data_IF_572652662564
#
_entry.id   IF_572652662564
#
_cell.length_a   1.000
_cell.length_b   1.000
_cell.length_c   1.000
_cell.angle_alpha   90.00
_cell.angle_beta   90.00
_cell.angle_gamma   90.00
#
_symmetry.space_group_name_H-M   'P 1'
#
loop_
_entity.id
_entity.type
_entity.pdbx_description
1 polymer ?
#
# COMPACT_ATOMS: atom_id res chain seq x y z
N UNK A 1 -17.81 -54.26 -33.12
CA UNK A 1 -18.48 -53.36 -31.93
C UNK A 1 -17.79 -51.91 -31.81
N UNK A 2 -17.56 -50.90 -32.50
CA UNK A 2 -18.63 -50.27 -33.73
C UNK A 2 -19.22 -49.31 -33.06
N UNK A 3 -18.80 -48.34 -33.18
CA UNK A 3 -19.34 -46.67 -33.10
C UNK A 3 -20.36 -46.36 -32.32
N UNK A 4 -20.47 -44.62 -32.38
CA UNK A 4 -19.62 -43.75 -32.74
C UNK A 4 -19.21 -42.27 -31.78
N UNK A 5 -18.44 -41.94 -32.03
CA UNK A 5 -18.26 -40.33 -31.99
C UNK A 5 -19.32 -39.62 -32.74
N UNK A 6 -19.83 -38.14 -31.77
CA UNK A 6 -20.47 -37.06 -32.51
C UNK A 6 -20.08 -36.34 -32.69
N UNK A 7 -20.23 -35.82 -34.21
CA UNK A 7 -19.20 -34.55 -34.86
C UNK A 7 -20.51 -33.63 -35.02
N UNK A 8 -19.77 -32.37 -34.65
CA UNK A 8 -21.28 -31.21 -34.72
C UNK A 8 -20.18 -30.11 -35.05
N UNK A 9 -21.02 -29.80 -36.03
CA UNK A 9 -20.72 -29.08 -37.93
C UNK A 9 -20.91 -27.59 -37.13
N UNK A 10 -19.97 -26.47 -37.47
CA UNK A 10 -20.47 -24.82 -37.35
C UNK A 10 -20.63 -24.45 -38.47
N UNK A 11 -21.47 -23.84 -38.81
CA UNK A 11 -21.87 -23.06 -40.20
C UNK A 11 -21.10 -21.66 -40.23
N UNK A 12 -20.13 -21.75 -41.53
CA UNK A 12 -19.86 -20.49 -41.96
C UNK A 12 -20.65 -19.44 -42.48
N UNK A 13 -19.83 -18.23 -42.97
CA UNK A 13 -20.62 -17.65 -43.85
C UNK A 13 -21.57 -16.06 -43.02
N UNK A 14 -21.00 -14.83 -43.30
CA UNK A 14 -20.99 -13.89 -44.37
C UNK A 14 -20.10 -12.58 -43.77
N UNK A 15 -18.99 -12.19 -44.47
CA UNK A 15 -18.44 -10.82 -44.38
C UNK A 15 -18.93 -9.85 -45.83
N UNK A 16 -19.43 -8.49 -45.60
CA UNK A 16 -19.40 -7.68 -46.65
C UNK A 16 -19.77 -6.59 -46.47
N UNK A 17 -19.17 -5.47 -47.50
CA UNK A 17 -18.54 -4.04 -46.40
C UNK A 17 -20.07 -2.97 -46.71
N UNK A 18 -19.88 -1.63 -45.96
CA UNK A 18 -20.37 -0.55 -46.55
C UNK A 18 -19.40 0.70 -46.50
N UNK A 19 -19.02 0.92 -47.98
CA UNK A 19 -18.49 2.08 -48.37
C UNK A 19 -19.33 3.40 -48.21
N UNK A 20 -18.68 4.68 -47.66
CA UNK A 20 -18.86 6.13 -47.88
C UNK A 20 -19.85 6.78 -47.97
N UNK A 21 -20.07 7.74 -47.38
CA UNK A 21 -19.61 9.26 -47.96
C UNK A 21 -19.10 10.40 -46.96
N UNK A 22 -18.85 11.44 -47.79
CA UNK A 22 -18.16 12.37 -46.57
C UNK A 22 -18.71 13.61 -47.33
N UNK A 23 -18.36 15.02 -47.06
CA UNK A 23 -18.62 16.43 -47.39
C UNK A 23 -19.18 17.39 -45.97
N UNK A 24 -18.80 17.99 -45.61
CA UNK A 24 -18.08 19.32 -45.91
C UNK A 24 -18.71 20.26 -44.70
N UNK A 25 -17.01 21.10 -44.70
CA UNK A 25 -17.31 21.96 -43.36
C UNK A 25 -17.82 23.27 -44.27
N UNK A 26 -18.36 24.41 -43.01
CA UNK A 26 -18.89 25.63 -43.61
C UNK A 26 -18.62 26.57 -42.27
N UNK A 27 -18.02 27.67 -42.08
CA UNK A 27 -17.84 28.40 -41.48
C UNK A 27 -18.21 29.90 -41.24
N UNK A 28 -18.99 30.82 -40.34
CA UNK A 28 -18.59 32.16 -40.12
C UNK A 28 -19.64 33.11 -40.90
N UNK A 29 -19.94 34.28 -40.17
CA UNK A 29 -20.94 35.45 -40.58
C UNK A 29 -21.54 35.99 -39.20
N UNK A 30 -20.41 37.57 -39.05
CA UNK A 30 -20.74 38.67 -38.35
C UNK A 30 -21.53 39.36 -39.15
N UNK A 31 -22.04 40.33 -38.34
CA UNK A 31 -21.95 41.71 -38.95
C UNK A 31 -23.28 42.37 -38.02
N UNK A 32 -23.07 43.46 -37.66
CA UNK A 32 -23.83 44.42 -36.90
C UNK A 32 -23.98 45.07 -37.74
N UNK A 33 -25.21 46.46 -37.83
CA UNK A 33 -25.27 47.89 -37.69
C UNK A 33 -26.77 48.21 -37.29
N UNK A 34 -26.80 49.85 -36.27
CA UNK A 34 -27.63 50.31 -35.95
C UNK A 34 -28.53 51.19 -36.78
N UNK A 35 -29.63 51.76 -35.99
CA UNK A 35 -30.31 52.82 -35.95
C UNK A 35 -31.56 52.93 -36.00
N UNK A 36 -32.99 53.36 -35.63
CA UNK A 36 -33.02 54.76 -34.90
C UNK A 36 -34.37 54.90 -34.38
N UNK A 37 -34.76 55.43 -33.25
CA UNK A 37 -35.59 56.58 -32.81
C UNK A 37 -37.35 56.51 -32.71
N UNK A 38 -38.02 56.81 -31.67
CA UNK A 38 -39.14 57.54 -31.36
C UNK A 38 -39.89 56.95 -31.01
N UNK A 39 -41.11 56.92 -30.61
CA UNK A 39 -41.38 57.80 -29.12
C UNK A 39 -42.98 57.05 -28.94
N UNK A 40 -43.15 58.08 -28.12
CA UNK A 40 -45.05 57.98 -27.19
C UNK A 40 -45.75 56.91 -26.70
N UNK A 41 -45.77 56.86 -25.00
CA UNK A 41 -46.55 56.43 -24.03
C UNK A 41 -47.78 55.82 -24.80
N UNK A 42 -48.39 54.87 -23.79
CA UNK A 42 -49.70 54.46 -23.57
C UNK A 42 -50.34 53.01 -22.99
N UNK A 43 -50.07 52.82 -22.44
CA UNK A 43 -51.29 51.48 -21.75
C UNK A 43 -51.23 50.16 -22.13
N UNK A 44 -50.98 49.33 -20.78
CA UNK A 44 -51.95 47.94 -20.46
C UNK A 44 -51.04 46.87 -21.17
N UNK A 45 -50.46 45.97 -20.16
CA UNK A 45 -49.49 44.95 -20.13
C UNK A 45 -50.50 43.87 -21.49
N UNK A 46 -49.75 42.81 -22.19
CA UNK A 46 -49.39 41.43 -21.61
C UNK A 46 -48.03 40.92 -21.94
N UNK A 47 -47.99 39.74 -20.97
CA UNK A 47 -46.43 38.98 -21.37
C UNK A 47 -45.05 39.77 -21.62
N UNK A 48 -44.29 39.66 -20.78
CA UNK A 48 -42.93 39.85 -21.19
C UNK A 48 -42.02 38.71 -22.07
N UNK A 49 -42.02 38.69 -23.09
CA UNK A 49 -41.16 37.00 -23.40
C UNK A 49 -40.12 37.03 -22.78
N UNK A 50 -40.05 35.94 -21.47
CA UNK A 50 -38.89 35.51 -20.76
C UNK A 50 -37.38 35.15 -21.68
N UNK A 51 -36.66 36.42 -21.03
CA UNK A 51 -35.15 35.86 -21.61
C UNK A 51 -34.94 34.47 -21.35
N UNK A 52 -34.23 34.55 -22.19
CA UNK A 52 -33.33 33.24 -22.68
C UNK A 52 -33.21 33.14 -21.35
N UNK A 53 -33.14 31.85 -20.52
CA UNK A 53 -32.57 31.30 -19.08
C UNK A 53 -31.25 31.31 -19.68
N UNK A 54 -30.22 31.78 -19.10
CA UNK A 54 -28.80 31.94 -18.85
C UNK A 54 -28.88 30.32 -18.70
N UNK A 55 -28.22 29.65 -19.89
CA UNK A 55 -27.61 28.41 -19.70
C UNK A 55 -26.75 28.39 -18.11
N UNK A 56 -26.93 27.59 -17.05
CA UNK A 56 -26.10 27.89 -15.97
C UNK A 56 -24.79 26.95 -16.65
N UNK A 57 -23.97 27.02 -16.54
CA UNK A 57 -23.14 26.11 -16.85
C UNK A 57 -23.54 24.62 -15.71
N UNK A 58 -23.91 23.61 -16.62
CA UNK A 58 -23.98 22.41 -15.87
C UNK A 58 -22.81 22.39 -15.04
N UNK A 59 -22.14 23.07 -14.28
CA UNK A 59 -20.82 22.82 -12.90
C UNK A 59 -21.16 20.80 -12.48
N UNK A 60 -20.46 20.30 -14.13
CA UNK A 60 -19.76 18.67 -13.82
C UNK A 60 -19.89 18.64 -11.69
N UNK A 61 -21.23 17.52 -11.76
CA UNK A 61 -21.45 17.08 -10.72
C UNK A 61 -20.18 16.50 -10.38
N UNK A 62 -19.77 17.40 -8.93
CA UNK A 62 -18.74 16.54 -8.71
C UNK A 62 -18.95 15.30 -7.42
N UNK A 63 -18.11 14.43 -7.74
CA UNK A 63 -18.80 12.55 -7.44
C UNK A 63 -18.47 12.87 -5.79
N UNK A 64 -19.77 12.04 -5.26
CA UNK A 64 -20.09 12.94 -3.86
C UNK A 64 -18.78 12.23 -3.09
N UNK A 65 -18.43 12.66 -2.04
CA UNK A 65 -16.82 12.52 -1.11
C UNK A 65 -17.46 11.93 0.58
N UNK A 66 -18.74 12.53 0.52
CA UNK A 66 -19.12 11.72 1.55
C UNK A 66 -20.69 11.66 1.63
N UNK A 67 -21.51 11.01 2.83
CA UNK A 67 -23.15 10.74 3.02
C UNK A 67 -23.44 12.62 2.81
N UNK A 68 -23.41 13.36 3.02
CA UNK A 68 -23.89 14.61 2.57
C UNK A 68 -24.28 15.18 1.73
N UNK A 69 -22.82 14.86 0.70
CA UNK A 69 -22.94 15.19 -0.83
C UNK A 69 -24.16 14.71 -1.42
N UNK A 70 -24.49 13.04 -0.88
CA UNK A 70 -25.27 12.20 -1.51
C UNK A 70 -26.98 12.88 -1.18
N UNK A 71 -27.16 13.23 0.41
CA UNK A 71 -27.99 13.69 0.91
C UNK A 71 -28.75 15.37 0.35
N UNK A 72 -28.09 15.92 -0.06
CA UNK A 72 -27.48 17.24 -0.08
C UNK A 72 -28.45 16.98 -1.96
N UNK A 73 -27.88 16.15 -2.53
CA UNK A 73 -28.64 15.85 -4.27
C UNK A 73 -29.92 14.91 -4.04
N UNK A 74 -29.98 13.93 -3.01
CA UNK A 74 -30.90 13.42 -2.90
C UNK A 74 -31.76 13.42 -1.05
N UNK A 75 -32.17 14.19 -0.73
CA UNK A 75 -32.80 14.68 0.36
C UNK A 75 -33.82 13.46 0.98
N UNK A 76 -34.68 12.31 0.14
CA UNK A 76 -35.33 11.28 0.73
C UNK A 76 -34.43 10.47 0.70
N UNK A 77 -33.06 10.15 0.59
CA UNK A 77 -32.01 9.28 0.55
C UNK A 77 -31.86 8.71 2.05
N UNK A 78 -32.46 6.83 2.37
CA UNK A 78 -32.40 6.78 3.65
C UNK A 78 -31.13 6.39 3.82
N UNK A 79 -30.75 5.41 5.49
CA UNK A 79 -29.85 4.64 5.44
C UNK A 79 -29.43 3.39 4.48
N UNK A 80 -28.05 3.28 4.36
CA UNK A 80 -27.83 2.34 3.45
C UNK A 80 -26.81 2.41 2.90
N UNK A 81 -26.07 1.59 1.63
CA UNK A 81 -24.47 1.11 1.12
C UNK A 81 -24.69 2.49 -0.40
N UNK A 82 -23.95 3.20 -0.47
CA UNK A 82 -23.76 4.10 -1.48
C UNK A 82 -22.15 3.59 -1.60
N UNK A 83 -22.00 4.77 -3.08
CA UNK A 83 -20.52 5.09 -3.77
C UNK A 83 -20.42 6.05 -3.60
N UNK A 84 -18.59 6.25 -2.75
CA UNK A 84 -18.06 7.62 -2.32
C UNK A 84 -16.76 7.55 -3.61
N UNK A 85 -16.04 8.62 -3.73
CA UNK A 85 -15.08 8.51 -4.03
C UNK A 85 -14.02 9.32 -3.56
N UNK A 86 -12.80 8.97 -3.46
CA UNK A 86 -11.48 9.78 -2.83
C UNK A 86 -11.59 10.81 -3.36
N UNK A 87 -11.53 12.08 -2.73
CA UNK A 87 -11.26 13.56 -2.99
C UNK A 87 -12.16 13.37 -4.78
N UNK A 88 -13.20 12.81 -4.67
CA UNK A 88 -13.97 13.16 -6.03
C UNK A 88 -13.37 12.71 -7.35
N UNK A 89 -12.58 11.70 -7.03
CA UNK A 89 -11.90 11.23 -8.18
C UNK A 89 -12.60 9.56 -8.30
N UNK A 90 -13.00 9.70 -9.93
CA UNK A 90 -14.22 8.60 -10.62
C UNK A 90 -13.42 7.38 -10.53
N UNK A 91 -11.73 7.21 -10.69
CA UNK A 91 -11.40 6.33 -10.32
C UNK A 91 -10.56 5.61 -9.06
N UNK A 92 -10.88 6.10 -8.09
CA UNK A 92 -10.95 5.75 -6.71
C UNK A 92 -12.30 5.71 -5.70
N UNK A 93 -13.81 4.66 -6.47
CA UNK A 93 -14.31 4.29 -5.65
C UNK A 93 -14.58 3.87 -4.58
N UNK A 94 -15.60 3.42 -3.42
CA UNK A 94 -15.72 3.00 -2.56
C UNK A 94 -16.85 2.53 -2.14
N UNK A 95 -17.12 1.57 -1.32
CA UNK A 95 -18.64 1.56 -0.81
C UNK A 95 -18.71 1.39 0.70
N UNK A 96 -19.40 2.89 1.24
CA UNK A 96 -20.17 3.41 2.33
C UNK A 96 -21.11 2.82 2.35
N UNK A 97 -21.33 2.53 3.93
CA UNK A 97 -22.77 2.95 4.65
C UNK A 97 -22.76 3.54 5.25
N UNK A 98 -23.81 4.80 4.48
CA UNK A 98 -24.53 6.30 4.77
C UNK A 98 -25.21 5.98 6.24
N UNK A 99 -25.62 6.46 7.76
CA UNK A 99 -25.92 6.06 8.75
C UNK A 99 -26.61 7.77 9.13
N UNK A 100 -27.86 7.93 9.50
CA UNK A 100 -27.93 8.56 10.02
C UNK A 100 -28.50 9.70 8.65
N UNK A 101 -28.91 9.69 7.86
CA UNK A 101 -29.25 9.90 5.97
C UNK A 101 -30.77 10.76 6.78
N UNK A 102 -31.63 10.70 7.30
CA UNK A 102 -32.61 11.70 7.47
C UNK A 102 -32.12 13.23 8.75
N UNK A 103 -30.57 13.22 8.76
CA UNK A 103 -30.36 13.89 9.68
C UNK A 103 -28.85 15.09 9.27
N UNK A 104 -28.01 14.44 10.31
CA UNK A 104 -26.64 14.33 9.81
C UNK A 104 -25.91 13.07 9.45
N UNK A 105 -25.75 12.79 8.08
CA UNK A 105 -24.88 11.15 7.95
C UNK A 105 -23.84 11.10 8.32
N UNK A 106 -23.35 10.20 8.97
CA UNK A 106 -22.15 9.66 8.86
C UNK A 106 -21.85 8.36 7.76
N UNK A 107 -20.04 8.04 7.95
CA UNK A 107 -19.72 7.41 6.91
C UNK A 107 -19.41 5.92 8.01
N UNK A 108 -19.65 5.20 7.34
CA UNK A 108 -19.22 3.23 8.42
C UNK A 108 -18.75 2.58 6.96
N UNK A 109 -17.48 2.68 7.25
CA UNK A 109 -17.02 1.30 6.84
C UNK A 109 -17.56 0.32 6.87
N UNK A 110 -18.50 -0.49 5.95
CA UNK A 110 -18.59 -1.77 6.01
C UNK A 110 -17.51 -3.10 6.33
N UNK A 111 -17.82 -4.35 7.36
CA UNK A 111 -16.67 -5.33 7.33
C UNK A 111 -17.40 -6.30 6.95
N UNK A 112 -16.82 -7.32 6.15
CA UNK A 112 -17.58 -7.72 5.31
C UNK A 112 -16.85 -9.62 6.21
N UNK A 113 -16.32 -9.72 6.79
CA UNK A 113 -15.62 -10.90 7.46
C UNK A 113 -15.96 -10.41 9.49
N UNK A 114 -17.08 -10.52 9.35
CA UNK A 114 -17.02 -10.13 11.04
C UNK A 114 -17.29 -11.44 11.48
N UNK A 115 -17.79 -11.42 13.14
CA UNK A 115 -17.80 -12.92 13.59
C UNK A 115 -16.69 -12.66 15.05
N UNK A 116 -16.94 -14.48 15.20
CA UNK A 116 -15.94 -15.04 16.69
C UNK A 116 -14.84 -15.13 16.09
N UNK A 117 -14.34 -14.93 14.94
CA UNK A 117 -12.90 -15.19 14.29
C UNK A 117 -12.26 -13.88 13.48
N UNK A 118 -12.92 -13.11 13.94
CA UNK A 118 -12.19 -11.67 12.80
C UNK A 118 -13.40 -10.67 13.12
N UNK A 119 -12.50 -9.31 13.01
CA UNK A 119 -12.82 -8.11 13.43
C UNK A 119 -13.48 -8.19 14.69
N UNK A 120 -12.23 -7.72 15.94
CA UNK A 120 -12.69 -8.32 16.94
C UNK A 120 -12.02 -7.43 18.46
N UNK A 121 -12.20 -7.28 19.34
CA UNK A 121 -11.21 -6.80 19.96
C UNK A 121 -11.74 -7.51 21.45
N UNK A 122 -10.59 -7.92 22.39
CA UNK A 122 -10.53 -8.60 23.59
C UNK A 122 -9.75 -8.29 24.81
N UNK A 123 -10.32 -7.73 26.02
CA UNK A 123 -9.86 -8.10 27.00
C UNK A 123 -10.13 -9.20 28.14
N UNK A 124 -8.79 -10.02 28.10
CA UNK A 124 -8.93 -11.31 28.30
C UNK A 124 -8.68 -11.06 30.54
N UNK A 125 -9.94 -11.54 30.72
CA UNK A 125 -10.08 -11.04 32.31
C UNK A 125 -8.84 -12.40 32.87
N UNK A 126 -8.98 -11.76 34.36
CA UNK A 126 -8.09 -12.30 35.78
C UNK A 126 -7.09 -11.39 36.25
N UNK A 127 -6.32 -11.86 36.82
CA UNK A 127 -4.65 -11.25 37.62
C UNK A 127 -5.84 -9.56 38.30
N UNK A 128 -5.30 -8.71 38.14
CA UNK A 128 -5.93 -7.27 38.20
C UNK A 128 -7.14 -7.22 37.68
N UNK A 129 -7.64 -7.79 36.91
CA UNK A 129 -9.20 -7.79 36.38
C UNK A 129 -9.74 -8.74 36.30
N UNK A 130 -10.67 -9.02 37.67
CA UNK A 130 -11.62 -10.22 38.12
C UNK A 130 -12.64 -9.66 36.56
N UNK A 131 -13.87 -10.93 36.47
CA UNK A 131 -14.57 -11.14 36.04
C UNK A 131 -14.69 -12.21 34.63
N UNK A 132 -15.09 -11.62 33.58
CA UNK A 132 -15.60 -12.74 32.61
C UNK A 132 -14.91 -11.29 31.13
N UNK A 133 -14.00 -12.12 30.15
CA UNK A 133 -13.21 -11.50 29.30
C UNK A 133 -14.12 -10.36 29.03
N UNK A 134 -14.09 -9.52 28.75
CA UNK A 134 -14.54 -8.38 27.47
C UNK A 134 -14.21 -8.86 26.09
N UNK A 135 -15.65 -9.38 25.07
CA UNK A 135 -14.89 -9.25 24.05
C UNK A 135 -16.08 -8.57 23.05
N UNK A 136 -15.75 -7.46 22.28
CA UNK A 136 -16.37 -6.25 21.43
C UNK A 136 -16.02 -6.88 19.98
N UNK A 137 -17.18 -7.44 19.05
CA UNK A 137 -17.08 -7.49 17.70
C UNK A 137 -17.87 -6.27 16.81
N UNK A 138 -17.17 -6.01 15.63
CA UNK A 138 -17.70 -5.05 14.91
C UNK A 138 -18.23 -5.69 13.41
N UNK A 139 -19.33 -4.96 13.21
CA UNK A 139 -20.23 -4.78 11.99
C UNK A 139 -18.99 -3.95 10.77
N UNK A 140 -18.97 -2.73 11.54
CA UNK A 140 -18.86 -1.66 10.42
C UNK A 140 -18.22 -0.46 11.40
N UNK A 141 -17.27 0.08 10.99
CA UNK A 141 -15.93 1.16 11.38
C UNK A 141 -16.58 2.63 11.19
N UNK A 142 -16.87 3.33 11.78
CA UNK A 142 -17.00 5.03 11.49
C UNK A 142 -15.75 5.37 10.72
N UNK A 143 -15.59 6.20 10.17
CA UNK A 143 -14.73 6.29 8.90
C UNK A 143 -14.66 7.48 8.72
N UNK A 144 -13.73 9.00 9.19
CA UNK A 144 -13.71 9.90 7.92
C UNK A 144 -13.21 10.00 6.37
N UNK A 145 -14.13 10.62 5.47
CA UNK A 145 -13.62 9.77 3.99
C UNK A 145 -12.74 10.67 3.61
N UNK A 146 -12.18 11.85 4.02
CA UNK A 146 -11.04 12.96 3.80
C UNK A 146 -10.09 12.70 4.24
N UNK A 147 -9.55 11.99 5.68
CA UNK A 147 -8.49 11.54 6.27
C UNK A 147 -8.37 10.64 5.91
N UNK A 148 -9.42 9.35 6.11
CA UNK A 148 -9.64 7.74 5.82
C UNK A 148 -8.78 7.12 7.62
N UNK A 149 -9.34 8.40 8.25
CA UNK A 149 -9.08 7.59 9.94
C UNK A 149 -10.22 7.15 10.81
N UNK A 150 -10.46 5.82 11.11
CA UNK A 150 -11.25 5.38 11.67
C UNK A 150 -11.48 5.52 12.78
N UNK A 151 -12.32 6.23 13.85
CA UNK A 151 -12.88 6.46 14.88
C UNK A 151 -12.54 4.58 15.64
N UNK A 152 -11.82 4.74 16.67
CA UNK A 152 -12.20 3.10 16.85
C UNK A 152 -13.07 3.31 18.19
N UNK A 153 -13.46 4.45 19.03
CA UNK A 153 -14.19 4.03 19.90
C UNK A 153 -15.58 4.40 19.58
N UNK A 154 -15.85 4.23 18.56
CA UNK A 154 -17.36 4.02 17.84
C UNK A 154 -17.73 2.93 18.00
N UNK A 155 -18.84 2.18 18.15
CA UNK A 155 -19.39 1.47 18.82
C UNK A 155 -21.04 1.12 18.40
N UNK A 156 -21.33 1.77 17.40
CA UNK A 156 -22.55 1.71 16.82
C UNK A 156 -23.02 0.72 16.30
N UNK A 157 -21.90 0.06 15.74
CA UNK A 157 -22.22 -1.06 15.19
C UNK A 157 -20.86 -2.12 15.75
N UNK A 158 -21.44 -2.54 17.10
CA UNK A 158 -20.74 -3.53 17.42
C UNK A 158 -21.52 -3.97 18.95
N UNK A 159 -20.99 -5.54 19.05
CA UNK A 159 -21.76 -6.24 19.88
C UNK A 159 -20.12 -6.91 21.01
N UNK A 160 -20.97 -6.70 22.28
CA UNK A 160 -20.16 -6.71 23.34
C UNK A 160 -20.66 -7.98 24.15
N UNK A 161 -19.63 -9.03 24.92
CA UNK A 161 -19.63 -9.80 25.89
C UNK A 161 -19.13 -10.19 26.74
N UNK A 162 -19.37 -10.45 28.57
CA UNK A 162 -18.41 -10.28 29.30
C UNK A 162 -18.25 -9.14 29.63
N UNK A 163 -18.35 -8.87 31.53
CA UNK A 163 -17.67 -7.93 31.88
C UNK A 163 -16.78 -8.36 33.03
N UNK A 164 -15.50 -7.43 33.10
CA UNK A 164 -14.99 -7.34 34.20
C UNK A 164 -14.54 -5.83 35.09
N UNK A 165 -13.86 -5.81 35.75
CA UNK A 165 -13.44 -4.91 36.60
C UNK A 165 -11.51 -4.34 36.64
N UNK A 166 -11.72 -3.11 35.73
CA UNK A 166 -10.31 -2.47 35.72
C UNK A 166 -10.52 -1.28 36.91
N UNK A 167 -9.29 -1.45 38.11
CA UNK A 167 -9.25 -0.42 38.94
C UNK A 167 -11.04 -0.46 39.75
N UNK A 168 -11.23 0.53 39.50
CA UNK A 168 -12.55 1.37 40.00
C UNK A 168 -13.78 0.79 38.80
N UNK A 169 -13.31 0.94 37.39
CA UNK A 169 -14.27 0.93 36.67
C UNK A 169 -14.91 -0.69 35.96
N UNK A 170 -16.21 -0.37 35.91
CA UNK A 170 -17.02 -1.57 34.72
C UNK A 170 -16.34 -1.70 33.82
N UNK A 171 -15.63 -2.86 32.97
CA UNK A 171 -15.69 -2.92 31.45
C UNK A 171 -16.57 -3.49 31.17
N UNK A 172 -17.35 -3.22 29.79
CA UNK A 172 -18.04 -4.08 29.20
C UNK A 172 -18.55 -4.07 27.45
N UNK A 173 -17.32 -3.29 27.35
CA UNK A 173 -16.46 -2.74 25.53
C UNK A 173 -15.62 -2.74 25.56
N UNK A 174 -14.70 -2.81 24.44
CA UNK A 174 -13.72 -2.54 23.78
C UNK A 174 -13.92 -1.69 22.74
N UNK A 175 -12.95 -0.84 22.67
CA UNK A 175 -12.59 0.00 21.58
C UNK A 175 -11.67 -1.10 20.02
N UNK A 176 -11.95 -0.75 19.09
CA UNK A 176 -11.67 -1.48 17.78
C UNK A 176 -9.93 -1.87 17.79
N UNK A 177 -9.40 -2.43 17.15
CA UNK A 177 -8.58 -2.68 16.86
C UNK A 177 -7.70 -3.49 18.58
N UNK A 178 -8.10 -3.82 19.68
CA UNK A 178 -7.80 -3.59 21.14
C UNK A 178 -7.42 -4.99 21.49
N UNK A 179 -5.97 -5.31 21.77
CA UNK A 179 -5.62 -7.11 22.80
C UNK A 179 -5.08 -6.16 24.40
N UNK A 180 -6.11 -6.43 25.14
CA UNK A 180 -5.57 -6.00 26.54
C UNK A 180 -5.95 -7.07 27.74
N UNK A 181 -4.83 -7.10 28.22
CA UNK A 181 -4.86 -7.89 29.46
C UNK A 181 -4.30 -7.77 30.83
N UNK A 182 -4.53 -7.63 31.96
CA UNK A 182 -4.05 -7.85 33.39
C UNK A 182 -3.33 -8.96 34.12
N UNK A 183 -3.20 -9.83 33.54
CA UNK A 183 -3.10 -11.34 34.23
C UNK A 183 -1.34 -11.84 33.68
N UNK A 184 -0.65 -11.25 33.13
CA UNK A 184 0.19 -11.98 32.87
C UNK A 184 0.42 -12.70 31.23
N UNK A 185 -1.21 -13.22 30.86
CA UNK A 185 -1.01 -13.81 29.60
C UNK A 185 -1.85 -13.24 28.46
N UNK A 186 -1.19 -12.69 27.34
CA UNK A 186 -1.70 -11.96 25.61
C UNK A 186 -2.82 -12.20 25.75
N UNK A 187 -3.83 -11.43 25.79
CA UNK A 187 -5.41 -11.70 24.86
C UNK A 187 -5.07 -11.17 23.38
N UNK A 188 -5.94 -11.71 22.73
CA UNK A 188 -5.75 -11.64 21.04
C UNK A 188 -7.23 -10.24 20.54
N UNK A 189 -6.51 -9.68 19.63
CA UNK A 189 -7.78 -8.96 18.78
C UNK A 189 -7.20 -9.11 17.18
N UNK A 190 -8.03 -8.95 16.08
CA UNK A 190 -8.12 -9.04 14.84
C UNK A 190 -8.80 -7.63 14.20
N UNK A 191 -8.27 -7.30 12.95
CA UNK A 191 -8.54 -6.77 12.00
C UNK A 191 -8.58 -7.36 10.40
N UNK A 192 -9.64 -6.85 9.96
CA UNK A 192 -9.58 -7.80 8.87
C UNK A 192 -10.67 -6.45 8.14
N UNK A 193 -9.94 -6.23 6.99
CA UNK A 193 -10.39 -5.47 5.79
C UNK A 193 -10.69 -5.88 4.69
N UNK A 194 -10.22 -7.72 4.10
CA UNK A 194 -10.88 -8.07 3.02
C UNK A 194 -11.83 -7.75 2.91
N UNK A 195 -11.80 -7.52 1.37
CA UNK A 195 -13.40 -7.06 0.56
C UNK A 195 -13.28 -5.69 0.87
N UNK A 196 -12.59 -5.05 1.68
CA UNK A 196 -12.80 -3.37 1.24
C UNK A 196 -11.13 -2.87 0.13
N UNK A 197 -11.67 -1.83 -0.13
CA UNK A 197 -10.21 -1.37 -1.01
C UNK A 197 -9.43 -0.61 0.03
N UNK A 198 -9.66 -0.84 1.71
CA UNK A 198 -8.66 -0.56 2.32
C UNK A 198 -7.43 -0.93 2.98
N UNK A 199 -6.46 -1.16 3.45
CA UNK A 199 -5.54 -1.82 4.42
C UNK A 199 -5.56 -0.70 5.98
N UNK A 200 -4.32 -1.59 6.69
CA UNK A 200 -4.10 -0.54 8.40
C UNK A 200 -2.49 -0.25 7.64
N UNK A 201 -2.60 1.23 7.91
CA UNK A 201 -1.08 2.17 7.42
C UNK A 201 -0.04 1.19 7.86
N UNK A 202 1.07 1.19 7.77
CA UNK A 202 2.20 0.65 8.58
C UNK A 202 2.29 1.48 10.37
N UNK A 203 2.86 0.75 11.28
CA UNK A 203 3.09 1.40 12.37
C UNK A 203 2.08 2.09 13.20
N UNK A 204 0.62 1.67 13.06
CA UNK A 204 -0.32 2.89 13.58
C UNK A 204 -0.84 1.45 15.35
N UNK A 205 0.11 0.83 15.70
CA UNK A 205 0.27 -0.53 16.28
C UNK A 205 1.45 0.44 17.42
N UNK A 206 1.11 0.19 18.56
CA UNK A 206 2.13 0.33 19.95
C UNK A 206 1.81 -0.55 21.21
N UNK A 207 2.41 -0.97 21.64
CA UNK A 207 2.71 -1.31 22.90
C UNK A 207 2.73 -0.25 24.31
N UNK A 208 1.68 -0.31 25.15
CA UNK A 208 1.55 0.54 26.11
C UNK A 208 0.48 -0.27 26.94
N UNK A 209 1.04 0.58 28.59
CA UNK A 209 0.31 0.40 30.11
C UNK A 209 1.54 -0.53 30.92
N UNK A 210 0.83 -1.18 31.60
CA UNK A 210 2.42 -1.35 32.97
C UNK A 210 2.85 -2.82 32.16
N UNK A 211 4.18 -3.04 32.25
CA UNK A 211 4.71 -4.04 31.86
C UNK A 211 4.07 -4.91 30.35
N UNK A 212 4.19 -3.82 29.49
CA UNK A 212 3.36 -4.32 28.15
C UNK A 212 4.08 -5.46 27.36
N UNK A 213 2.95 -6.39 27.14
CA UNK A 213 3.89 -7.21 26.30
C UNK A 213 2.56 -7.17 24.79
N UNK A 214 3.27 -8.33 24.25
CA UNK A 214 2.34 -8.70 22.63
C UNK A 214 3.19 -7.51 21.09
N UNK A 215 2.37 -8.00 20.31
CA UNK A 215 2.71 -7.55 18.61
C UNK A 215 1.31 -7.37 18.07
N UNK A 216 2.01 -6.17 17.10
CA UNK A 216 1.13 -6.77 15.68
C UNK A 216 1.45 -6.77 14.69
N UNK A 217 0.92 -8.02 14.41
CA UNK A 217 1.58 -8.99 12.83
C UNK A 217 0.64 -8.51 11.69
N UNK A 218 0.99 -7.87 10.83
CA UNK A 218 0.42 -7.64 9.80
C UNK A 218 0.36 -8.83 8.28
N UNK A 219 -0.45 -9.07 7.62
CA UNK A 219 -0.57 -10.23 6.66
C UNK A 219 0.41 -9.26 5.43
N UNK A 220 0.66 -9.82 4.45
CA UNK A 220 1.54 -9.23 3.47
C UNK A 220 0.70 -8.11 3.06
N UNK A 221 -0.41 -7.97 1.95
CA UNK A 221 -1.17 -7.01 1.91
C UNK A 221 -2.04 -5.52 3.11
N UNK A 222 -1.47 -6.00 4.06
CA UNK A 222 -2.11 -5.34 5.88
C UNK A 222 -3.27 -5.29 5.62
N UNK A 223 -3.94 -5.96 4.86
CA UNK A 223 -5.54 -6.07 5.26
C UNK A 223 -6.14 -7.14 5.96
N UNK A 224 -5.11 -7.76 6.93
CA UNK A 224 -5.40 -8.33 8.21
C UNK A 224 -4.07 -7.96 9.01
N UNK A 225 -4.54 -7.65 10.19
CA UNK A 225 -3.50 -7.58 11.42
C UNK A 225 -4.11 -8.42 12.44
N UNK A 226 -3.30 -9.47 13.01
CA UNK A 226 -3.33 -10.17 14.13
C UNK A 226 -2.31 -9.34 15.75
N UNK A 227 -3.58 -9.53 16.45
CA UNK A 227 -2.92 -8.05 17.68
C UNK A 227 -2.74 -8.93 18.49
N UNK A 228 -1.48 -9.84 19.75
CA UNK A 228 -1.61 -9.66 20.51
C UNK A 228 -1.09 -8.59 21.43
N UNK A 229 -1.95 -8.61 22.82
CA UNK A 229 -1.58 -7.63 23.71
C UNK A 229 -1.54 -8.01 24.99
N UNK A 230 -0.78 -7.62 26.08
CA UNK A 230 -1.17 -7.82 27.84
C UNK A 230 0.09 -7.67 28.79
N UNK A 231 0.60 -8.40 29.40
CA UNK A 231 1.55 -8.19 30.27
C UNK A 231 0.36 -7.86 31.80
N UNK A 232 1.05 -7.01 32.54
CA UNK A 232 0.84 -6.43 33.96
C UNK A 232 -0.35 -5.08 33.79
N UNK A 233 -1.28 -5.43 33.39
CA UNK A 233 -2.23 -4.50 32.69
C UNK A 233 -1.53 -3.85 31.48
N UNK A 234 -1.02 -4.37 30.47
CA UNK A 234 -0.24 -3.84 29.21
C UNK A 234 -1.21 -4.29 27.97
N UNK A 235 -1.60 -3.42 26.94
CA UNK A 235 -2.62 -3.60 25.58
C UNK A 235 -1.56 -3.44 24.31
N UNK A 236 -1.77 -4.05 23.32
CA UNK A 236 -1.70 -3.49 22.24
C UNK A 236 -2.75 -2.73 21.07
N UNK A 237 -2.41 -1.52 21.06
CA UNK A 237 -4.18 -0.90 20.31
C UNK A 237 -3.57 0.20 19.51
N UNK A 238 -3.95 0.75 18.40
CA UNK A 238 -4.05 2.08 18.22
C UNK A 238 -2.94 2.96 18.63
N UNK A 239 -1.89 3.94 17.84
CA UNK A 239 -1.17 4.70 18.77
C UNK A 239 -1.89 6.11 19.24
N UNK A 240 -1.61 6.25 20.41
CA UNK A 240 -2.35 7.13 21.17
C UNK A 240 -3.53 6.96 22.39
N UNK A 241 -3.67 5.48 22.07
CA UNK A 241 -4.80 4.88 23.09
C UNK A 241 -4.08 4.52 24.56
N UNK A 242 -5.18 5.12 25.48
CA UNK A 242 -4.73 5.48 26.95
C UNK A 242 -5.82 4.90 27.42
N UNK A 243 -5.59 3.70 28.16
CA UNK A 243 -6.86 2.61 29.30
C UNK A 243 -7.81 2.43 27.72
N UNK A 244 -7.52 1.87 27.25
CA UNK A 244 -8.58 1.38 26.08
C UNK A 244 -9.50 0.40 26.36
N UNK A 245 -10.76 1.00 26.62
CA UNK A 245 -11.64 -0.18 27.21
C UNK A 245 -13.07 1.22 27.17
N UNK A 246 -14.09 0.35 27.06
CA UNK A 246 -15.63 0.71 26.91
C UNK A 246 -15.44 1.71 25.77
N UNK A 247 -15.57 3.65 25.72
CA UNK A 247 -15.10 4.37 24.69
C UNK A 247 -14.25 5.05 24.64
N UNK A 248 -13.19 4.33 25.33
CA UNK A 248 -11.43 5.22 25.22
C UNK A 248 -10.80 4.43 23.96
N UNK A 249 -11.22 4.49 22.61
CA UNK A 249 -10.63 4.78 21.45
C UNK A 249 -9.54 5.79 20.97
N UNK A 250 -8.82 5.28 20.17
CA UNK A 250 -7.97 6.21 19.39
C UNK A 250 -8.15 6.51 17.74
N UNK A 251 -7.64 7.05 16.70
CA UNK A 251 -7.90 7.50 15.37
C UNK A 251 -6.84 5.69 14.83
N UNK A 252 -7.64 5.15 13.76
CA UNK A 252 -6.23 4.44 13.06
C UNK A 252 -6.72 4.63 11.86
N UNK A 253 -5.56 4.68 11.31
CA UNK A 253 -4.97 5.38 10.04
C UNK A 253 -5.28 4.74 8.87
N UNK A 254 -6.33 4.22 8.02
CA UNK A 254 -5.73 3.48 7.00
C UNK A 254 -5.52 3.96 5.38
N UNK A 255 -5.00 3.13 4.41
CA UNK A 255 -4.58 4.06 3.20
C UNK A 255 -5.90 2.84 2.33
N UNK A 256 -6.05 3.40 1.30
CA UNK A 256 -6.98 3.16 0.27
C UNK A 256 -5.97 2.32 -0.90
N UNK A 257 -6.13 1.45 -1.22
CA UNK A 257 -5.78 0.67 -2.17
C UNK A 257 -6.94 0.23 -3.51
N UNK A 258 -6.48 0.72 -4.60
CA UNK A 258 -7.23 0.31 -5.67
C UNK A 258 -7.39 -0.87 -5.87
N UNK A 259 -8.46 -1.88 -6.17
CA UNK A 259 -8.35 -3.29 -6.63
C UNK A 259 -8.14 -3.03 -8.41
N UNK A 260 -8.54 -1.71 -9.23
CA UNK A 260 -8.28 -1.93 -10.67
C UNK A 260 -6.79 -1.72 -10.37
N UNK A 261 -6.00 -0.54 -10.12
CA UNK A 261 -4.01 -0.23 -9.81
C UNK A 261 -3.57 -1.49 -10.19
N UNK A 262 -2.97 -1.85 -11.00
CA UNK A 262 -1.85 -3.16 -11.07
C UNK A 262 -0.61 -2.76 -9.93
N UNK A 263 -0.62 -3.77 -8.86
CA UNK A 263 0.49 -3.62 -8.38
C UNK A 263 2.09 -4.56 -8.61
N UNK A 264 1.38 -5.15 -9.67
CA UNK A 264 2.47 -6.46 -10.45
C UNK A 264 2.33 -6.64 -11.19
N UNK A 265 3.76 -7.18 -12.49
CA UNK A 265 3.62 -7.89 -13.43
C UNK A 265 2.18 -8.86 -13.63
N UNK A 266 1.86 -9.37 -12.79
CA UNK A 266 1.04 -10.44 -13.14
C UNK A 266 -0.24 -9.46 -13.23
N UNK A 267 -0.77 -8.53 -12.33
CA UNK A 267 -1.51 -7.53 -12.35
C UNK A 267 -2.15 -6.95 -14.23
N UNK A 268 -0.78 -6.77 -14.58
CA UNK A 268 -0.87 -6.23 -15.50
C UNK A 268 -1.08 -7.22 -16.80
N UNK A 269 -0.68 -8.10 -16.67
CA UNK A 269 -1.13 -9.40 -17.41
C UNK A 269 -2.12 -10.23 -17.93
N UNK A 270 -3.12 -9.75 -16.00
CA UNK A 270 -4.08 -10.33 -16.02
C UNK A 270 -5.67 -9.07 -16.58
N UNK A 271 -5.22 -7.71 -16.56
CA UNK A 271 -5.65 -6.56 -17.09
C UNK A 271 -5.77 -6.55 -18.93
N UNK A 272 -4.34 -6.88 -19.40
CA UNK A 272 -3.48 -7.39 -20.98
C UNK A 272 -3.06 -8.17 -21.11
N UNK A 273 -4.12 -9.49 -21.61
CA UNK A 273 -2.92 -10.78 -21.53
C UNK A 273 -1.85 -10.54 -23.28
N UNK A 274 -2.35 -9.64 -23.63
CA UNK A 274 -1.02 -9.42 -24.54
C UNK A 274 0.00 -8.36 -24.59
N UNK A 275 0.08 -8.59 -23.22
CA UNK A 275 1.32 -7.34 -22.70
C UNK A 275 2.60 -8.26 -22.52
N UNK A 276 3.28 -7.45 -23.08
CA UNK A 276 5.09 -7.89 -23.72
C UNK A 276 5.92 -7.75 -22.21
N UNK A 277 7.40 -8.39 -22.52
CA UNK A 277 8.35 -7.56 -21.66
C UNK A 277 8.30 -5.67 -21.86
N UNK A 278 8.70 -5.30 -20.99
CA UNK A 278 8.85 -3.47 -21.04
C UNK A 278 8.33 -3.02 -19.47
N UNK A 279 8.11 -1.82 -19.78
CA UNK A 279 8.01 -0.87 -18.86
C UNK A 279 6.28 -0.58 -18.89
N UNK A 280 6.06 -0.68 -17.30
CA UNK A 280 4.75 -0.33 -17.11
C UNK A 280 4.88 0.48 -15.61
N UNK A 281 3.53 1.60 -15.36
CA UNK A 281 3.24 2.01 -13.99
C UNK A 281 3.22 0.99 -13.34
N UNK A 282 3.57 0.32 -11.77
CA UNK A 282 3.15 -0.14 -11.13
C UNK A 282 2.85 0.40 -9.66
N UNK A 283 1.81 0.37 -9.19
CA UNK A 283 1.24 0.87 -7.81
C UNK A 283 1.91 0.29 -6.10
N UNK A 284 2.65 1.22 -5.79
CA UNK A 284 3.16 0.40 -4.48
C UNK A 284 1.97 0.00 -3.61
N UNK A 285 1.35 -1.38 -3.08
CA UNK A 285 0.93 -2.05 -2.27
C UNK A 285 -0.48 -1.31 -2.97
N UNK A 286 -0.53 -1.17 -4.46
CA UNK A 286 -1.81 -0.90 -4.83
C UNK A 286 -2.13 0.43 -4.63
N UNK A 287 -1.83 1.55 -3.73
CA UNK A 287 -1.76 2.80 -3.14
C UNK A 287 -1.61 3.80 -4.81
N UNK A 288 -2.51 4.45 -5.38
CA UNK A 288 -2.79 5.26 -6.51
C UNK A 288 -1.54 6.41 -6.24
N UNK A 289 -0.77 6.99 -4.74
CA UNK A 289 -0.77 8.11 -4.77
C UNK A 289 0.74 7.32 -4.56
N UNK A 290 1.18 5.89 -4.99
CA UNK A 290 2.78 5.58 -5.22
C UNK A 290 2.83 4.58 -6.61
N UNK A 291 2.25 5.62 -7.54
CA UNK A 291 3.27 4.83 -8.67
C UNK A 291 4.35 4.72 -8.80
N UNK A 292 4.99 3.51 -9.33
CA UNK A 292 6.46 3.30 -10.03
C UNK A 292 6.77 3.04 -11.52
N UNK A 293 7.72 3.43 -12.00
CA UNK A 293 8.13 2.79 -13.45
C UNK A 293 9.06 0.95 -12.66
N UNK A 294 7.94 0.30 -13.01
CA UNK A 294 8.79 -1.00 -13.14
C UNK A 294 8.93 -1.59 -14.85
N UNK A 295 10.15 -2.47 -14.57
CA UNK A 295 10.64 -3.40 -15.64
C UNK A 295 9.67 -4.62 -15.54
N UNK A 296 8.55 -5.48 -16.43
CA UNK A 296 8.15 -6.28 -16.17
C UNK A 296 9.09 -6.82 -17.60
N UNK A 297 9.41 -8.16 -16.33
CA UNK A 297 10.46 -9.34 -17.54
C UNK A 297 9.36 -10.93 -17.29
N UNK A 298 9.46 -11.32 -18.55
CA UNK A 298 8.69 -12.42 -18.84
C UNK A 298 7.20 -13.12 -18.61
N UNK A 299 6.76 -11.77 -19.47
CA UNK A 299 5.30 -11.63 -19.37
C UNK A 299 4.59 -12.81 -20.17
N UNK A 300 5.33 -13.38 -20.94
CA UNK A 300 5.02 -14.46 -21.42
C UNK A 300 4.68 -16.14 -20.90
N UNK A 301 5.63 -15.91 -19.81
CA UNK A 301 5.97 -17.05 -18.60
C UNK A 301 5.41 -16.59 -17.52
N UNK A 302 6.39 -16.50 -15.97
CA UNK A 302 5.93 -16.26 -15.05
C UNK A 302 6.37 -14.77 -14.90
N UNK A 303 5.43 -13.72 -15.35
CA UNK A 303 5.87 -12.16 -14.72
C UNK A 303 6.72 -11.53 -13.50
N UNK A 304 7.43 -11.16 -13.83
CA UNK A 304 8.63 -10.62 -12.74
C UNK A 304 9.04 -8.91 -12.71
N UNK A 305 8.32 -8.27 -11.53
CA UNK A 305 8.55 -6.80 -11.81
C UNK A 305 10.13 -6.67 -10.73
N UNK A 306 11.00 -5.54 -11.97
CA UNK A 306 12.01 -5.29 -11.41
C UNK A 306 12.48 -4.02 -11.65
N UNK A 307 12.73 -2.85 -10.17
CA UNK A 307 13.26 -1.40 -10.67
C UNK A 307 14.34 -1.15 -11.05
N UNK A 308 13.72 -0.17 -12.63
CA UNK A 308 14.99 -0.27 -13.01
C UNK A 308 15.93 0.81 -12.33
N UNK A 309 17.13 1.11 -12.71
CA UNK A 309 18.02 2.07 -11.92
C UNK A 309 18.62 2.87 -12.83
N UNK A 310 18.46 4.22 -12.68
CA UNK A 310 18.97 5.39 -12.95
C UNK A 310 20.02 5.74 -13.40
N UNK A 311 21.40 5.17 -12.29
CA UNK A 311 22.85 5.57 -12.39
C UNK A 311 23.39 4.34 -12.05
N UNK A 312 23.68 3.96 -13.14
CA UNK A 312 24.53 2.78 -13.49
C UNK A 312 26.19 2.81 -13.86
N UNK A 313 26.61 2.04 -13.98
CA UNK A 313 28.73 1.81 -14.24
C UNK A 313 29.05 2.30 -12.74
N UNK A 314 29.24 3.34 -12.60
CA UNK A 314 29.98 3.75 -11.52
C UNK A 314 28.91 4.07 -10.43
N UNK A 315 27.44 4.03 -10.34
CA UNK A 315 26.85 3.35 -9.23
C UNK A 315 26.02 1.69 -9.40
N UNK A 316 25.33 1.48 -8.37
CA UNK A 316 24.70 0.95 -8.16
C UNK A 316 25.02 -0.67 -8.40
N UNK A 317 26.33 -0.94 -7.75
CA UNK A 317 27.53 -2.14 -7.74
C UNK A 317 27.16 -2.68 -6.21
N UNK A 318 28.37 -3.79 -6.06
CA UNK A 318 28.84 -4.83 -4.91
C UNK A 318 30.03 -5.20 -5.42
N UNK A 319 30.97 -4.97 -4.34
CA UNK A 319 32.13 -5.53 -4.67
C UNK A 319 32.79 -6.38 -3.70
N UNK A 320 33.59 -7.39 -3.74
CA UNK A 320 34.46 -8.26 -3.26
C UNK A 320 36.35 -8.02 -3.95
N UNK A 321 36.63 -6.82 -3.20
CA UNK A 321 38.27 -6.93 -3.22
C UNK A 321 38.95 -7.80 -2.40
N UNK A 322 39.72 -8.55 -3.78
CA UNK A 322 40.48 -9.66 -3.88
C UNK A 322 42.00 -8.79 -2.95
N UNK A 323 42.56 -9.75 -2.45
CA UNK A 323 43.63 -9.93 -1.08
C UNK A 323 43.73 -10.29 0.28
N UNK A 324 44.65 -10.42 0.59
CA UNK A 324 45.00 -11.32 2.20
C UNK A 324 44.73 -12.27 1.75
N UNK A 325 43.29 -13.02 2.45
CA UNK A 325 42.99 -14.17 2.63
C UNK A 325 41.85 -14.77 1.27
N UNK A 326 42.04 -13.53 0.76
CA UNK A 326 41.18 -14.10 -0.74
C UNK A 326 42.00 -13.84 -2.11
N UNK A 327 42.50 -14.83 -2.57
CA UNK A 327 43.63 -14.55 -3.71
C UNK A 327 43.02 -14.96 -4.79
N UNK A 328 43.45 -13.70 -5.63
CA UNK A 328 42.48 -14.14 -7.22
C UNK A 328 42.44 -12.32 -7.57
N UNK A 329 40.64 -11.98 -8.07
CA UNK A 329 40.88 -10.93 -8.92
C UNK A 329 39.63 -10.01 -8.19
N UNK A 330 39.66 -8.97 -7.82
CA UNK A 330 38.46 -8.43 -7.09
C UNK A 330 36.90 -8.50 -7.63
N UNK A 331 35.81 -9.31 -7.20
CA UNK A 331 34.49 -9.45 -7.98
C UNK A 331 33.68 -8.41 -7.60
N UNK A 332 33.67 -7.87 -8.94
CA UNK A 332 32.70 -6.55 -8.97
C UNK A 332 31.52 -7.33 -9.80
N UNK A 333 30.13 -6.92 -9.26
CA UNK A 333 28.51 -6.85 -9.40
C UNK A 333 27.84 -5.73 -9.69
N UNK A 334 27.69 -5.49 -10.83
CA UNK A 334 26.97 -4.08 -11.42
C UNK A 334 25.35 -4.63 -11.77
N UNK A 335 24.65 -3.83 -11.50
CA UNK A 335 22.91 -3.68 -11.39
C UNK A 335 22.42 -2.70 -12.09
N UNK A 336 21.77 -2.70 -12.81
CA UNK A 336 20.89 -1.92 -13.79
C UNK A 336 19.02 -2.02 -13.31
N UNK A 337 18.76 -3.10 -12.91
CA UNK A 337 17.64 -3.43 -12.48
C UNK A 337 17.11 -4.35 -11.01
N UNK A 338 16.33 -3.82 -9.92
CA UNK A 338 16.34 -4.73 -8.94
C UNK A 338 15.28 -5.67 -8.73
N UNK A 339 15.18 -6.73 -8.42
CA UNK A 339 13.57 -7.56 -8.25
C UNK A 339 13.03 -6.55 -7.03
N UNK A 340 11.98 -6.25 -7.08
CA UNK A 340 10.87 -5.95 -5.88
C UNK A 340 10.00 -6.06 -5.75
N UNK A 341 10.00 -6.62 -4.61
CA UNK A 341 8.17 -6.71 -4.12
C UNK A 341 7.40 -5.41 -4.09
N UNK A 342 6.72 -5.07 -4.64
CA UNK A 342 5.48 -3.54 -5.11
C UNK A 342 4.70 -3.48 -3.90
N UNK A 343 4.38 -4.86 -3.27
CA UNK A 343 3.39 -5.03 -1.48
C UNK A 343 4.53 -4.89 -0.60
N UNK A 344 5.66 -6.00 -0.15
CA UNK A 344 6.62 -5.39 1.07
C UNK A 344 7.76 -4.24 0.97
N UNK A 345 8.02 -3.94 -0.26
CA UNK A 345 8.84 -2.90 -0.57
C UNK A 345 10.42 -3.53 -0.31
N UNK A 346 10.29 -5.15 -0.80
CA UNK A 346 12.33 -5.94 -0.43
C UNK A 346 12.57 -6.12 -1.37
N UNK A 347 14.09 -5.80 -1.72
CA UNK A 347 14.64 -5.85 -2.93
C UNK A 347 15.28 -7.25 -2.97
N UNK A 348 14.82 -8.41 -3.79
CA UNK A 348 15.78 -9.69 -3.61
C UNK A 348 16.83 -9.51 -4.13
N UNK A 349 18.04 -9.14 -3.10
CA UNK A 349 19.35 -8.68 -3.90
C UNK A 349 20.18 -10.02 -4.13
N UNK A 350 19.64 -11.35 -4.34
CA UNK A 350 20.61 -12.24 -4.59
C UNK A 350 19.93 -12.95 -6.08
N UNK A 351 19.17 -12.08 -6.80
CA UNK A 351 18.27 -12.15 -7.81
C UNK A 351 19.54 -10.88 -8.90
N UNK A 352 20.20 -11.82 -9.53
CA UNK A 352 21.28 -11.05 -10.20
C UNK A 352 20.85 -10.84 -11.88
N UNK A 353 19.33 -11.22 -12.45
CA UNK A 353 18.78 -11.70 -13.78
C UNK A 353 19.07 -10.08 -14.49
N UNK A 354 19.58 -9.13 -14.10
CA UNK A 354 19.90 -7.74 -14.63
C UNK A 354 21.13 -7.02 -14.26
N UNK A 355 22.06 -8.30 -13.90
CA UNK A 355 23.36 -8.01 -13.46
C UNK A 355 24.43 -8.57 -13.86
N UNK A 356 25.59 -7.76 -14.34
CA UNK A 356 27.04 -8.54 -14.92
C UNK A 356 27.85 -8.08 -13.93
N UNK A 357 28.75 -9.40 -13.63
CA UNK A 357 30.06 -9.89 -12.74
C UNK A 357 31.18 -9.77 -13.40
N UNK A 358 32.36 -9.28 -13.06
CA UNK A 358 33.43 -9.42 -13.17
C UNK A 358 34.48 -10.20 -12.45
N UNK A 359 35.93 -10.85 -12.52
CA UNK A 359 36.59 -10.60 -11.58
C UNK A 359 36.50 -12.22 -10.78
N UNK A 360 36.77 -13.08 -10.25
CA UNK A 360 37.10 -14.02 -9.47
C UNK A 360 37.87 -14.37 -8.33
N UNK A 361 37.31 -14.41 -7.01
CA UNK A 361 38.56 -14.94 -5.91
C UNK A 361 38.25 -15.62 -5.38
N UNK A 362 39.00 -16.31 -4.42
CA UNK A 362 38.53 -17.36 -3.84
C UNK A 362 38.59 -17.16 -2.25
N UNK A 363 37.70 -17.59 -1.79
CA UNK A 363 37.07 -17.71 -0.24
C UNK A 363 36.70 -18.94 0.70
N UNK A 364 38.22 -19.23 1.57
CA UNK A 364 37.89 -20.97 1.55
C UNK A 364 38.37 -21.68 0.67
N UNK A 365 37.01 -22.50 0.82
CA UNK A 365 37.15 -23.36 -0.53
C UNK A 365 36.34 -22.86 -1.80
N UNK A 366 35.56 -21.88 -1.43
CA UNK A 366 34.27 -21.20 -2.41
C UNK A 366 34.81 -20.57 -3.51
N UNK A 367 34.81 -20.47 -4.71
CA UNK A 367 35.21 -19.89 -5.65
C UNK A 367 33.75 -18.46 -5.66
N UNK A 368 34.24 -17.73 -5.95
CA UNK A 368 33.51 -15.98 -5.90
C UNK A 368 33.45 -15.56 -6.98
N UNK A 369 32.38 -15.63 -7.57
CA UNK A 369 32.08 -15.20 -9.05
C UNK A 369 31.43 -13.93 -9.30
N UNK A 370 30.36 -13.08 -8.05
CA UNK A 370 29.09 -12.51 -8.22
C UNK A 370 29.09 -11.84 -6.33
N UNK A 371 28.56 -10.78 -6.29
CA UNK A 371 28.24 -9.94 -4.92
C UNK A 371 26.70 -10.12 -4.99
N UNK A 372 25.83 -10.12 -4.49
CA UNK A 372 24.29 -10.21 -3.79
C UNK A 372 24.98 -8.25 -4.13
N UNK A 373 23.06 -7.60 -4.75
CA UNK A 373 23.39 -5.58 -4.08
C UNK A 373 23.80 -5.50 -2.86
N UNK A 374 23.82 -4.56 -2.71
CA UNK A 374 24.00 -3.42 -1.65
C UNK A 374 24.86 -4.82 -0.73
N UNK A 375 25.95 -4.88 -1.24
CA UNK A 375 26.95 -5.80 -0.74
C UNK A 375 28.67 -5.11 -0.61
N UNK A 376 29.35 -5.00 0.31
CA UNK A 376 30.49 -4.65 0.33
C UNK A 376 31.31 -6.03 0.94
N UNK A 377 32.67 -6.30 0.89
CA UNK A 377 33.03 -7.48 1.51
C UNK A 377 34.61 -7.24 0.99
N UNK A 378 35.57 -7.43 2.22
CA UNK A 378 36.97 -7.55 1.94
C UNK A 378 37.90 -8.46 3.46
N UNK A 379 39.51 -8.83 2.85
CA UNK A 379 39.94 -9.49 3.82
C UNK A 379 41.29 -9.27 3.86
N UNK A 380 41.41 -8.18 4.70
CA UNK A 380 42.21 -7.11 4.74
C UNK A 380 42.33 -6.44 3.87
N UNK A 381 41.69 -5.97 2.83
CA UNK A 381 41.64 -4.79 1.98
C UNK A 381 40.10 -4.43 1.97
N UNK A 382 39.94 -2.97 1.56
CA UNK A 382 38.63 -2.30 1.68
C UNK A 382 37.49 -3.19 0.65
N UNK A 383 36.56 -3.60 0.92
CA UNK A 383 35.30 -4.00 0.00
C UNK A 383 34.87 -2.40 -0.29
N UNK A 384 34.32 -2.08 -1.17
CA UNK A 384 33.22 -1.41 -1.69
C UNK A 384 31.75 -1.72 -2.18
N UNK A 385 30.73 -1.02 -2.14
CA UNK A 385 29.60 -0.99 -2.48
C UNK A 385 28.85 0.22 -2.69
N UNK A 386 27.88 0.23 -3.25
CA UNK A 386 27.17 1.69 -3.37
C UNK A 386 25.63 1.27 -4.27
N UNK A 387 24.85 1.70 -2.77
CA UNK A 387 23.02 1.48 -3.39
C UNK A 387 22.81 3.09 -3.87
N UNK A 388 22.33 3.35 -5.57
CA UNK A 388 22.05 4.99 -5.33
C UNK A 388 20.62 4.52 -5.98
N UNK A 389 19.74 5.27 -5.49
CA UNK A 389 18.47 5.25 -5.94
C UNK A 389 17.40 6.45 -6.31
N UNK A 390 18.46 7.16 -6.36
CA UNK A 390 18.19 8.68 -6.76
C UNK A 390 17.42 8.12 -8.49
N UNK A 391 16.24 9.00 -8.82
CA UNK A 391 16.03 9.04 -9.76
C UNK A 391 14.29 8.19 -9.94
N UNK A 392 14.32 6.81 -8.56
CA UNK A 392 13.56 6.13 -8.22
C UNK A 392 12.38 6.53 -7.32
N UNK A 393 11.45 6.55 -7.05
CA UNK A 393 10.58 7.28 -6.04
C UNK A 393 11.06 6.08 -4.54
N UNK A 394 12.04 5.18 -4.45
CA UNK A 394 12.38 4.56 -3.66
C UNK A 394 13.59 5.56 -2.54
N UNK A 395 13.72 5.36 -1.50
CA UNK A 395 15.32 5.06 -0.09
C UNK A 395 15.09 4.09 0.22
N UNK A 396 16.16 3.80 0.99
CA UNK A 396 16.86 2.33 1.78
C UNK A 396 16.28 2.81 3.40
N UNK A 397 15.19 2.55 3.87
CA UNK A 397 14.28 2.16 4.66
C UNK A 397 15.57 1.86 5.98
N UNK A 398 15.40 2.70 7.17
CA UNK A 398 16.60 2.80 8.38
C UNK A 398 16.48 1.58 9.08
N UNK A 399 17.87 1.53 9.44
CA UNK A 399 18.46 0.09 10.48
C UNK A 399 18.41 -1.07 9.36
N UNK A 400 18.20 -1.29 8.03
CA UNK A 400 18.68 -2.38 7.39
C UNK A 400 19.77 -3.09 7.00
N UNK A 401 20.94 -2.42 7.56
CA UNK A 401 22.53 -2.64 7.10
C UNK A 401 23.15 -3.14 8.53
N UNK A 402 23.70 -3.70 8.49
CA UNK A 402 24.67 -4.60 9.48
C UNK A 402 26.19 -4.79 8.75
N UNK A 403 26.94 -5.27 9.85
CA UNK A 403 28.28 -5.55 9.80
C UNK A 403 28.58 -7.03 9.79
N UNK A 404 29.61 -7.91 9.82
CA UNK A 404 29.73 -9.36 9.77
C UNK A 404 31.40 -9.45 9.40
N UNK A 405 32.05 -10.71 9.77
CA UNK A 405 32.64 -10.92 9.75
C UNK A 405 33.93 -11.12 10.63
N UNK A 406 34.72 -11.73 10.74
CA UNK A 406 36.03 -11.41 11.79
C UNK A 406 36.49 -10.38 11.88
N UNK A 407 36.65 -9.42 12.92
CA UNK A 407 37.17 -8.62 12.93
C UNK A 407 36.65 -7.04 12.27
N UNK A 408 35.56 -7.39 12.05
CA UNK A 408 35.06 -5.86 10.66
C UNK A 408 34.50 -4.55 11.24
N UNK A 409 35.11 -4.90 12.71
CA UNK A 409 35.30 -3.10 13.37
C UNK A 409 35.32 -1.88 12.20
N UNK A 410 36.34 -2.08 11.05
CA UNK A 410 36.39 -1.49 10.43
C UNK A 410 35.33 -1.35 9.15
N UNK A 411 34.32 -2.06 8.84
CA UNK A 411 33.20 -2.19 7.92
C UNK A 411 32.16 -0.95 8.87
N UNK A 412 31.72 -0.55 7.55
CA UNK A 412 30.83 0.79 7.49
C UNK A 412 29.81 0.99 6.24
N UNK A 413 28.83 1.78 6.54
CA UNK A 413 28.02 2.28 5.33
C UNK A 413 27.60 3.28 5.85
N UNK A 414 26.83 4.55 4.84
CA UNK A 414 27.41 5.50 5.09
C UNK A 414 25.82 6.21 3.90
N UNK A 415 24.47 6.58 4.51
CA UNK A 415 23.53 7.01 4.35
C UNK A 415 23.63 8.60 3.33
N UNK A 416 23.30 8.97 2.40
CA UNK A 416 23.12 10.85 2.38
C UNK A 416 21.92 10.48 2.81
N UNK A 417 21.52 12.22 2.77
CA UNK A 417 20.19 12.74 3.16
C UNK A 417 19.06 12.52 2.67
N UNK A 418 18.04 11.96 3.01
CA UNK A 418 16.90 11.09 2.17
C UNK A 418 17.17 9.62 1.48
N UNK A 419 18.51 8.94 2.39
CA UNK A 419 18.60 7.44 2.49
C UNK A 419 18.39 7.11 0.74
N UNK A 420 18.39 7.97 0.36
CA UNK A 420 18.53 7.50 -1.51
C UNK A 420 20.10 6.80 -1.72
N UNK A 421 20.64 6.82 -1.36
CA UNK A 421 22.34 6.59 -1.54
C UNK A 421 22.83 6.63 -0.25
N UNK A 422 23.51 4.75 -0.69
CA UNK A 422 23.98 4.17 0.52
C UNK A 422 25.51 3.88 0.11
N UNK A 423 26.53 4.51 1.22
CA UNK A 423 27.71 3.71 0.31
C UNK A 423 28.48 2.78 1.29
N UNK A 424 29.00 1.78 1.09
CA UNK A 424 29.80 0.36 1.77
C UNK A 424 30.61 0.11 1.81
N UNK A 425 31.11 -0.26 2.77
CA UNK A 425 32.63 -0.92 3.23
C UNK A 425 32.81 -2.13 3.97
N UNK A 426 33.66 -2.88 3.41
CA UNK A 426 33.67 -4.03 4.29
C UNK A 426 35.24 -4.29 4.07
N UNK A 427 35.78 -4.69 5.60
CA UNK A 427 36.94 -4.82 5.92
C UNK A 427 37.14 -5.61 7.33
N UNK A 428 38.06 -6.40 7.57
CA UNK A 428 38.64 -7.39 8.16
C UNK A 428 38.92 -8.35 7.99
N UNK A 429 39.27 -9.46 8.45
CA UNK A 429 39.78 -10.93 8.09
C UNK A 429 38.29 -11.43 7.53
N UNK A 430 37.91 -10.84 6.26
CA UNK A 430 36.41 -11.35 5.66
C UNK A 430 35.63 -10.88 6.08
N UNK A 431 35.75 -8.85 6.38
CA UNK A 431 34.27 -8.33 7.04
C UNK A 431 33.32 -7.98 5.78
N UNK A 432 31.92 -7.65 6.27
CA UNK A 432 31.07 -7.15 5.22
C UNK A 432 30.70 -6.30 5.85
N UNK A 433 29.89 -4.94 5.25
CA UNK A 433 28.79 -4.48 5.12
C UNK A 433 27.97 -5.08 4.04
N UNK A 434 26.25 -5.22 4.54
CA UNK A 434 25.31 -5.86 3.95
C UNK A 434 24.35 -5.56 4.30
N UNK A 435 22.90 -5.90 3.47
CA UNK A 435 21.59 -5.77 4.63
C UNK A 435 21.37 -7.14 5.80
N UNK A 436 20.75 -6.16 7.01
CA UNK A 436 20.47 -6.97 7.81
C UNK A 436 20.33 -8.78 7.71
N UNK A 437 21.18 -9.70 8.74
CA UNK A 437 21.39 -10.83 8.61
C UNK A 437 22.26 -11.44 7.43
N UNK A 438 22.71 -10.59 6.81
CA UNK A 438 24.01 -11.18 5.55
C UNK A 438 24.74 -11.86 6.66
N UNK A 439 25.18 -13.16 5.83
CA UNK A 439 26.20 -13.70 6.27
C UNK A 439 26.74 -14.64 5.03
N UNK A 440 28.38 -14.29 4.72
CA UNK A 440 29.18 -14.81 3.93
C UNK A 440 28.22 -14.41 2.59
N UNK A 441 28.12 -13.52 2.16
CA UNK A 441 27.04 -12.63 1.93
C UNK A 441 28.04 -12.29 -0.07
N UNK A 442 28.06 -13.04 -0.29
CA UNK A 442 29.02 -13.55 -2.49
C UNK A 442 28.03 -14.41 -2.48
N UNK A 443 28.21 -14.63 -3.80
CA UNK A 443 27.47 -15.13 -4.93
C UNK A 443 26.11 -15.01 -5.12
N UNK A 444 25.25 -15.87 -4.79
CA UNK A 444 23.68 -15.75 -4.25
C UNK A 444 23.48 -15.91 -3.24
N UNK A 445 24.18 -15.63 -2.11
CA UNK A 445 23.76 -15.30 -0.77
C UNK A 445 23.69 -14.37 -0.42
N UNK A 446 22.27 -13.63 -0.86
CA UNK A 446 21.71 -12.27 -0.40
C UNK A 446 20.86 -12.59 0.53
N UNK A 447 20.42 -11.34 1.03
CA UNK A 447 19.55 -11.41 2.30
C UNK A 447 18.45 -9.75 1.43
N UNK A 448 17.22 -9.97 1.97
CA UNK A 448 15.97 -9.00 1.30
C UNK A 448 16.67 -7.49 1.89
N UNK A 449 17.03 -6.54 1.18
CA UNK A 449 16.84 -5.19 1.63
C UNK A 449 15.66 -4.11 1.39
N UNK A 450 15.38 -3.54 2.47
CA UNK A 450 13.57 -3.00 2.43
C UNK A 450 14.05 -1.92 2.39
N UNK A 451 12.90 -1.45 1.35
CA UNK A 451 13.13 0.18 0.83
C UNK A 451 11.63 0.69 1.79
N UNK A 452 11.47 2.25 1.66
CA UNK A 452 10.38 2.83 1.61
C UNK A 452 10.40 3.71 0.07
N UNK A 453 8.73 4.00 0.04
CA UNK A 453 8.40 4.71 -0.91
C UNK A 453 9.05 6.38 -0.26
N UNK A 454 9.75 6.80 -1.10
CA UNK A 454 10.11 8.06 -0.72
C UNK A 454 9.48 9.76 -2.17
N UNK A 455 8.05 8.97 -2.55
CA UNK A 455 7.72 10.02 -3.55
C UNK A 455 8.51 9.86 -5.16
N UNK A 456 7.69 10.70 -5.43
CA UNK A 456 8.65 10.94 -6.75
C UNK A 456 9.58 11.79 -6.80
N UNK A 457 10.51 11.63 -8.02
CA UNK A 457 11.94 12.65 -7.73
C UNK A 457 11.22 13.82 -8.21
#
# INVERSE_FOLDING_TARGET
MHTPKRLLILPTVSSSPLRRRGLSSMALGLAALVTACGGGDGVTDPAKPSEPSQLQPRTLQALPTNCQDIQAVHPTAGDGDYVLYIHGDATLPWTVYCHGMAGTPTEYLSLMHGGDTSNYSLYTAGGRSPGTPVRTAYARLRIDPSTLRVNTADQTFAWSTGSLTHAAETVTAMPFAVAMSCNRVLSASNVDLRDTPFAVAEGQFAAAGADAQGSAVYSENQQVVSLTGGGYCGWVAPVGSYNPFNQAGAWLQLQYRSSTLPSSCLDIQAIQPEATDGEYTLYANRNPLKPWTAWCHDMAGTPAEYLPLVHTGTSNYSQYTAGGYSPGTSVRTEYTRLRLDPVTLRVTTSDQTFSSSTGQLQHGAQQVTSMPYAVAMGCNRWGVGNVDLRGTPFAVASNTFSRGGASSEGSSFTHSSGNQVVNLSGFGICGWAGPLGSYNPFNQSGMPLALVYAGLP
#
